data_IF_237734618519
#
_entry.id   IF_237734618519
#
_cell.length_a   1.000
_cell.length_b   1.000
_cell.length_c   1.000
_cell.angle_alpha   90.00
_cell.angle_beta   90.00
_cell.angle_gamma   90.00
#
_symmetry.space_group_name_H-M   'P 1'
#
loop_
_entity.id
_entity.type
_entity.pdbx_description
1 polymer ?
#
# COMPACT_ATOMS: atom_id res chain seq x y z
N UNK A 1 -22.57 -7.13 8.78
CA UNK A 1 -22.33 -6.05 8.73
C UNK A 1 -23.35 -5.08 9.16
N UNK A 2 -23.05 -4.03 10.48
CA UNK A 2 -23.87 -3.40 11.22
C UNK A 2 -23.08 -1.83 11.29
N UNK A 3 -23.67 -0.56 11.27
CA UNK A 3 -23.09 0.59 11.16
C UNK A 3 -23.55 1.03 12.32
N UNK A 4 -22.88 1.35 13.09
CA UNK A 4 -22.89 2.05 14.45
C UNK A 4 -22.97 3.13 14.71
N UNK A 5 -24.14 3.77 15.18
CA UNK A 5 -23.82 5.69 15.16
C UNK A 5 -22.58 5.81 16.36
N UNK A 6 -21.89 6.61 16.29
CA UNK A 6 -20.74 7.00 17.91
C UNK A 6 -20.70 8.40 17.82
N UNK A 7 -20.23 8.96 19.51
CA UNK A 7 -20.14 10.38 19.83
C UNK A 7 -18.13 10.79 19.31
N UNK A 8 -18.08 10.99 18.64
CA UNK A 8 -16.28 11.15 18.10
C UNK A 8 -15.68 11.78 19.61
N UNK A 9 -14.58 11.54 19.65
CA UNK A 9 -13.21 11.63 20.18
C UNK A 9 -13.38 13.35 20.40
N UNK A 10 -13.44 13.90 21.38
CA UNK A 10 -13.03 15.55 21.33
C UNK A 10 -11.60 15.89 21.05
N UNK A 11 -10.28 15.03 20.86
CA UNK A 11 -9.11 15.43 20.76
C UNK A 11 -8.42 14.32 19.85
N UNK A 12 -9.38 13.38 18.80
CA UNK A 12 -9.15 12.92 18.07
C UNK A 12 -8.29 13.50 16.65
N UNK A 13 -8.26 14.91 16.16
CA UNK A 13 -7.22 14.94 15.02
C UNK A 13 -6.01 15.55 15.57
N UNK A 14 -5.91 15.86 16.75
CA UNK A 14 -4.88 16.35 17.41
C UNK A 14 -4.11 15.12 17.86
N UNK A 15 -4.17 13.57 17.74
CA UNK A 15 -3.79 12.53 18.35
C UNK A 15 -3.74 11.89 16.89
N UNK A 16 -4.04 11.70 16.01
CA UNK A 16 -3.88 11.89 14.56
C UNK A 16 -2.35 12.44 14.28
N UNK A 17 -2.69 14.09 14.31
CA UNK A 17 -1.85 14.36 13.88
C UNK A 17 -0.20 14.01 14.22
N UNK A 18 -0.34 13.41 16.31
CA UNK A 18 0.74 13.21 16.82
C UNK A 18 1.51 11.14 16.01
N UNK A 19 0.53 11.46 15.38
CA UNK A 19 0.78 9.99 14.91
C UNK A 19 1.28 9.88 13.35
N UNK A 20 1.37 10.91 12.58
CA UNK A 20 1.47 10.78 11.48
C UNK A 20 0.58 11.69 10.14
N UNK A 21 -0.82 11.13 10.70
CA UNK A 21 -2.14 11.24 10.01
C UNK A 21 -2.46 12.41 9.74
N UNK A 22 -1.67 13.36 8.96
CA UNK A 22 -2.29 14.65 8.60
C UNK A 22 -3.33 15.58 8.20
N UNK A 23 -3.56 14.37 7.19
CA UNK A 23 -4.82 14.82 6.13
C UNK A 23 -5.97 14.06 6.24
N UNK A 24 -6.37 13.85 7.60
CA UNK A 24 -7.73 13.67 8.44
C UNK A 24 -9.02 14.10 7.94
N UNK A 25 -8.79 15.50 7.69
CA UNK A 25 -9.93 16.61 6.89
C UNK A 25 -9.49 16.63 6.04
N UNK A 26 -8.63 16.42 4.81
CA UNK A 26 -7.90 17.09 3.61
C UNK A 26 -9.79 16.91 3.36
N UNK A 27 -9.72 18.38 2.47
CA UNK A 27 -11.03 18.21 1.33
C UNK A 27 -12.63 18.33 1.90
N UNK A 28 -12.50 17.94 3.46
CA UNK A 28 -13.54 18.31 4.21
C UNK A 28 -13.45 17.09 5.20
N UNK A 29 -14.71 16.11 5.43
CA UNK A 29 -14.21 15.23 6.02
C UNK A 29 -13.88 13.80 5.40
N UNK A 30 -12.71 13.58 5.76
CA UNK A 30 -11.82 12.40 5.40
C UNK A 30 -12.35 11.28 6.06
N UNK A 31 -11.62 10.99 7.60
CA UNK A 31 -12.02 10.65 8.50
C UNK A 31 -13.10 10.83 9.18
N UNK A 32 -14.23 9.46 9.46
CA UNK A 32 -15.17 10.37 10.18
C UNK A 32 -15.69 9.05 11.36
N UNK A 33 -15.38 9.89 12.60
CA UNK A 33 -15.12 9.27 13.95
C UNK A 33 -16.94 8.85 14.57
N UNK A 34 -17.96 9.67 13.80
CA UNK A 34 -19.25 9.22 14.11
C UNK A 34 -20.02 8.01 13.91
N UNK A 35 -19.35 7.09 12.98
CA UNK A 35 -19.78 5.72 13.05
C UNK A 35 -18.57 4.82 12.91
N UNK A 36 -18.85 3.58 13.01
CA UNK A 36 -18.34 2.62 12.72
C UNK A 36 -19.30 1.56 12.02
N UNK A 37 -18.47 0.30 11.21
CA UNK A 37 -19.09 -0.44 11.03
C UNK A 37 -18.41 -1.75 12.07
N UNK A 38 -19.30 -2.48 12.45
CA UNK A 38 -19.02 -4.21 12.88
C UNK A 38 -19.19 -4.98 11.95
N UNK A 39 -18.56 -6.23 11.90
CA UNK A 39 -18.51 -7.07 11.06
C UNK A 39 -18.97 -8.47 12.55
N UNK A 40 -19.32 -9.42 12.27
CA UNK A 40 -19.27 -11.19 12.49
C UNK A 40 -18.06 -12.04 12.37
N UNK A 41 -17.53 -12.36 13.08
CA UNK A 41 -16.03 -13.59 12.17
C UNK A 41 -16.41 -13.97 11.27
N UNK A 42 -17.71 -14.65 10.74
CA UNK A 42 -18.03 -15.57 9.78
C UNK A 42 -17.65 -14.23 8.27
N UNK A 43 -18.40 -13.12 8.74
CA UNK A 43 -18.03 -11.89 8.22
C UNK A 43 -16.95 -11.66 7.27
N UNK A 44 -15.54 -11.26 8.55
CA UNK A 44 -14.53 -11.23 8.53
C UNK A 44 -13.68 -12.67 7.42
N UNK A 45 -14.56 -13.78 7.82
CA UNK A 45 -13.54 -15.31 7.30
C UNK A 45 -13.88 -14.77 5.61
N UNK A 46 -15.65 -14.99 5.09
CA UNK A 46 -15.74 -14.75 4.05
C UNK A 46 -15.42 -13.68 2.94
N UNK A 47 -15.17 -12.84 3.65
CA UNK A 47 -14.27 -11.08 3.46
C UNK A 47 -12.73 -11.97 2.89
N UNK A 48 -12.25 -12.91 3.88
CA UNK A 48 -10.63 -12.99 3.56
C UNK A 48 -10.63 -14.14 1.79
N UNK A 49 -11.72 -15.35 2.50
CA UNK A 49 -11.75 -16.02 1.72
C UNK A 49 -11.99 -15.51 -0.03
N UNK A 50 -13.06 -14.82 -0.20
CA UNK A 50 -13.17 -13.77 -1.68
C UNK A 50 -11.09 -13.31 -1.65
N UNK A 51 -11.24 -12.06 -0.75
CA UNK A 51 -9.43 -11.89 -1.23
C UNK A 51 -8.58 -12.85 -1.65
N UNK A 52 -8.63 -13.54 -0.91
CA UNK A 52 -6.93 -14.69 -1.51
C UNK A 52 -7.94 -15.56 -2.98
N UNK A 53 -9.01 -15.66 -3.27
CA UNK A 53 -9.16 -16.08 -4.49
C UNK A 53 -9.62 -14.99 -5.62
N UNK A 54 -9.92 -13.80 -5.17
CA UNK A 54 -9.67 -13.06 -6.40
C UNK A 54 -8.02 -12.44 -6.40
N UNK A 55 -7.13 -12.83 -5.52
CA UNK A 55 -5.88 -12.43 -5.78
C UNK A 55 -5.11 -13.56 -6.67
N UNK A 56 -5.88 -15.04 -6.46
CA UNK A 56 -5.05 -15.83 -7.42
C UNK A 56 -5.51 -15.58 -8.76
N UNK A 57 -6.66 -15.06 -9.08
CA UNK A 57 -7.44 -15.04 -10.47
C UNK A 57 -6.73 -13.65 -10.70
N UNK A 58 -6.52 -12.70 -10.07
CA UNK A 58 -5.34 -11.96 -11.07
C UNK A 58 -4.45 -12.04 -11.45
N UNK A 59 -3.67 -12.67 -10.65
CA UNK A 59 -2.38 -13.30 -10.71
C UNK A 59 -1.92 -14.86 -12.01
N UNK A 60 -3.28 -15.18 -11.93
CA UNK A 60 -3.27 -16.15 -13.51
C UNK A 60 -3.69 -15.02 -14.59
N UNK A 61 -4.50 -14.11 -14.09
CA UNK A 61 -4.86 -13.04 -15.36
C UNK A 61 -3.64 -12.51 -15.86
N UNK A 62 -2.41 -12.21 -15.19
CA UNK A 62 -1.16 -11.74 -15.48
C UNK A 62 -0.54 -13.00 -16.14
N UNK A 63 -0.42 -13.61 -15.36
CA UNK A 63 0.27 -15.19 -15.79
C UNK A 63 0.24 -15.13 -17.55
N UNK A 64 -1.55 -15.17 -17.72
CA UNK A 64 -1.89 -15.50 -18.99
C UNK A 64 -1.83 -14.28 -19.98
N UNK A 65 -1.48 -13.01 -19.79
CA UNK A 65 -1.06 -11.79 -20.54
C UNK A 65 0.31 -12.10 -20.93
N UNK A 66 1.21 -12.30 -19.61
CA UNK A 66 2.69 -12.55 -20.32
C UNK A 66 3.01 -13.78 -20.96
N UNK A 67 2.20 -14.72 -20.89
CA UNK A 67 2.28 -16.25 -21.59
C UNK A 67 1.80 -16.12 -22.85
N UNK A 68 0.61 -15.27 -22.92
CA UNK A 68 0.00 -15.37 -24.82
C UNK A 68 0.32 -13.90 -25.08
N UNK A 69 1.57 -13.11 -24.56
CA UNK A 69 2.27 -11.69 -25.15
C UNK A 69 0.67 -10.87 -25.34
N UNK A 70 -0.31 -10.81 -24.72
CA UNK A 70 -2.00 -10.15 -25.03
C UNK A 70 -1.46 -8.90 -24.85
N UNK A 71 -1.03 -8.21 -24.23
CA UNK A 71 -0.48 -6.71 -24.47
C UNK A 71 -1.08 -5.43 -25.02
N UNK A 72 -1.96 -6.24 -26.12
CA UNK A 72 -2.44 -5.12 -26.60
C UNK A 72 -3.69 -4.34 -26.36
N UNK A 73 -4.69 -4.93 -25.28
CA UNK A 73 -5.69 -3.96 -24.33
C UNK A 73 -5.41 -3.15 -23.20
N UNK A 74 -3.65 -3.37 -22.83
CA UNK A 74 -3.16 -2.23 -21.69
C UNK A 74 -2.36 -1.38 -22.69
N UNK A 75 -2.03 -1.17 -23.66
CA UNK A 75 -1.67 0.22 -24.33
C UNK A 75 -0.01 0.18 -23.59
N UNK A 76 0.69 -0.27 -23.44
CA UNK A 76 2.32 -0.62 -22.98
C UNK A 76 2.69 -0.74 -24.60
N UNK A 77 3.95 0.54 -24.26
CA UNK A 77 4.70 0.78 -25.40
C UNK A 77 5.29 -0.76 -25.45
N UNK A 78 5.40 -0.61 -27.05
CA UNK A 78 6.68 -2.19 -27.34
C UNK A 78 8.22 -2.43 -26.75
N UNK A 79 8.78 -1.46 -26.22
CA UNK A 79 10.01 -1.12 -25.73
C UNK A 79 9.76 -1.24 -24.05
N UNK A 80 8.26 -1.26 -23.75
CA UNK A 80 8.38 -1.85 -22.11
C UNK A 80 7.72 -3.31 -22.24
N UNK A 81 7.89 -4.16 -22.87
CA UNK A 81 6.62 -4.88 -23.10
C UNK A 81 8.03 -6.02 -22.47
N UNK A 82 8.93 -5.94 -22.38
CA UNK A 82 9.85 -6.96 -22.86
C UNK A 82 10.39 -7.16 -21.39
N UNK A 83 10.71 -6.01 -20.48
CA UNK A 83 11.06 -5.13 -19.13
C UNK A 83 10.18 -6.06 -18.15
N UNK A 84 8.97 -5.87 -18.81
CA UNK A 84 7.53 -6.63 -17.85
C UNK A 84 7.48 -7.78 -17.72
N UNK A 85 7.55 -8.38 -19.04
CA UNK A 85 8.10 -10.07 -19.32
C UNK A 85 8.96 -10.29 -18.23
N UNK A 86 10.61 -9.16 -18.00
CA UNK A 86 11.28 -9.94 -17.29
C UNK A 86 11.35 -10.49 -15.72
N UNK A 87 10.89 -8.95 -15.70
CA UNK A 87 10.16 -8.67 -13.96
C UNK A 87 9.38 -9.81 -13.43
N UNK A 88 8.49 -10.09 -14.11
CA UNK A 88 7.58 -11.29 -13.65
C UNK A 88 8.36 -12.19 -14.06
N UNK A 89 9.35 -13.23 -14.76
CA UNK A 89 10.13 -14.33 -14.81
C UNK A 89 10.85 -14.03 -13.82
N UNK A 90 12.24 -12.94 -13.00
CA UNK A 90 12.25 -12.90 -12.37
C UNK A 90 11.79 -12.71 -10.88
N UNK A 91 10.33 -13.10 -10.45
CA UNK A 91 9.40 -13.04 -9.61
C UNK A 91 9.90 -11.93 -8.61
N UNK A 92 10.13 -11.28 -8.91
CA UNK A 92 10.42 -9.74 -8.31
C UNK A 92 9.29 -9.57 -7.04
N UNK A 93 10.30 -9.37 -5.83
CA UNK A 93 9.34 -9.10 -5.03
C UNK A 93 8.41 -8.14 -4.63
N UNK A 94 7.04 -8.34 -4.54
CA UNK A 94 6.05 -7.52 -4.77
C UNK A 94 5.79 -7.20 -2.84
N UNK A 95 5.21 -6.48 -2.67
CA UNK A 95 4.97 -5.44 -1.11
C UNK A 95 3.37 -6.06 -0.76
N UNK A 96 2.65 -5.24 -1.00
CA UNK A 96 1.25 -5.15 -0.99
C UNK A 96 0.15 -4.40 -2.30
N UNK A 97 -0.72 -4.97 -2.04
CA UNK A 97 -2.10 -4.64 -2.72
C UNK A 97 -3.30 -4.18 -2.10
N UNK A 98 -4.01 -3.50 -2.39
CA UNK A 98 -5.43 -3.04 -1.73
C UNK A 98 -6.92 -3.40 -2.91
N UNK A 99 -7.61 -4.31 -2.02
CA UNK A 99 -8.63 -4.71 -2.95
C UNK A 99 -10.02 -3.72 -2.50
N UNK A 100 -10.77 -2.87 -3.41
CA UNK A 100 -11.74 -2.17 -2.95
C UNK A 100 -13.05 -3.39 -3.26
N UNK A 101 -14.18 -3.65 -2.43
CA UNK A 101 -15.41 -4.29 -2.43
C UNK A 101 -16.15 -3.37 -2.58
N UNK A 102 -17.56 -3.95 -2.62
CA UNK A 102 -18.77 -3.81 -2.97
C UNK A 102 -19.11 -4.81 -1.29
N UNK A 103 -19.68 -4.66 -0.35
CA UNK A 103 -19.93 -5.72 0.35
C UNK A 103 -21.05 -4.86 0.95
N UNK A 104 -22.14 -5.91 0.98
CA UNK A 104 -23.42 -5.35 1.41
C UNK A 104 -24.03 -6.15 2.94
N UNK A 105 -23.38 -7.11 3.94
CA UNK A 105 -23.62 -7.71 4.87
C UNK A 105 -24.33 -8.89 4.80
N UNK A 106 -24.46 -9.69 3.19
CA UNK A 106 -25.39 -10.78 3.02
C UNK A 106 -24.70 -11.84 2.21
N UNK A 107 -24.30 -11.21 1.11
CA UNK A 107 -23.84 -11.94 0.15
C UNK A 107 -22.40 -11.49 0.28
N UNK A 108 -21.56 -13.00 -1.10
CA UNK A 108 -20.06 -12.61 -0.93
C UNK A 108 -19.85 -11.19 -1.60
N UNK A 109 -18.74 -11.06 -1.39
CA UNK A 109 -18.04 -9.36 -1.56
C UNK A 109 -17.84 -9.15 -3.23
N UNK A 110 -18.11 -7.76 -4.13
CA UNK A 110 -18.07 -7.84 -5.32
C UNK A 110 -16.33 -7.01 -5.45
N UNK A 111 -15.76 -7.68 -6.11
CA UNK A 111 -14.80 -6.86 -6.33
C UNK A 111 -14.91 -5.35 -7.51
N UNK A 112 -14.48 -3.95 -6.58
CA UNK A 112 -14.40 -2.86 -7.41
C UNK A 112 -13.00 -2.94 -8.04
N UNK A 113 -12.13 -2.50 -7.84
CA UNK A 113 -10.70 -2.89 -8.24
C UNK A 113 -10.01 -3.28 -7.45
N UNK A 114 -8.30 -3.44 -7.86
CA UNK A 114 -7.43 -4.11 -7.33
C UNK A 114 -6.22 -2.87 -7.33
N UNK A 115 -5.76 -2.01 -6.64
CA UNK A 115 -4.92 -1.24 -6.19
C UNK A 115 -3.69 -1.98 -5.96
N UNK A 116 -2.95 -2.70 -7.17
CA UNK A 116 -1.29 -3.39 -7.30
C UNK A 116 -0.62 -2.39 -7.70
N UNK A 117 -0.39 -0.74 -7.89
CA UNK A 117 0.52 -0.36 -8.35
C UNK A 117 0.64 0.68 -7.67
N UNK A 118 0.32 1.44 -6.89
CA UNK A 118 0.37 2.75 -6.13
C UNK A 118 -1.44 2.76 -4.79
N UNK A 119 -0.97 1.57 -4.35
CA UNK A 119 -1.63 1.25 -3.30
C UNK A 119 -1.58 2.34 -1.80
N UNK A 120 -2.75 3.47 -1.43
CA UNK A 120 -2.68 3.78 -0.45
C UNK A 120 -3.70 3.54 0.63
N UNK A 121 -3.96 4.00 1.80
CA UNK A 121 -5.07 3.75 2.81
C UNK A 121 -3.95 3.21 4.09
N UNK A 122 -2.78 3.31 4.40
CA UNK A 122 -1.94 2.65 5.29
C UNK A 122 -1.92 2.50 6.53
N UNK A 123 -1.84 4.34 7.21
CA UNK A 123 -1.92 4.81 8.30
C UNK A 123 -2.99 4.78 8.59
N UNK A 124 -4.56 5.28 8.02
CA UNK A 124 -5.72 4.80 8.53
C UNK A 124 -6.16 3.20 8.69
N UNK A 125 -5.80 2.19 8.20
CA UNK A 125 -5.77 1.02 8.30
C UNK A 125 -5.15 0.41 9.47
N UNK A 126 -3.91 0.71 9.54
CA UNK A 126 -3.07 0.42 10.12
C UNK A 126 -2.78 0.90 11.56
N UNK A 127 -2.75 2.43 11.55
CA UNK A 127 -2.29 3.60 12.80
C UNK A 127 -3.91 3.74 13.21
N UNK A 128 -4.51 4.84 12.67
CA UNK A 128 -5.68 5.65 12.66
C UNK A 128 -7.14 4.54 13.27
N UNK A 129 -7.28 3.61 12.86
CA UNK A 129 -8.17 2.49 12.67
C UNK A 129 -7.84 1.38 14.23
N UNK A 130 -6.69 1.37 14.67
CA UNK A 130 -5.91 0.68 15.76
C UNK A 130 -6.24 1.78 17.03
N UNK A 131 -5.83 3.03 16.77
CA UNK A 131 -5.85 4.13 17.70
C UNK A 131 -7.09 4.03 18.22
N UNK A 132 -7.88 4.42 16.83
CA UNK A 132 -9.66 4.68 17.56
C UNK A 132 -9.69 3.09 18.08
N UNK A 133 -9.94 1.95 17.58
CA UNK A 133 -10.34 1.15 18.27
C UNK A 133 -9.79 0.57 19.90
N UNK A 134 -8.16 0.92 19.95
CA UNK A 134 -7.80 0.85 22.02
C UNK A 134 -8.89 1.91 22.41
N UNK A 135 -8.86 2.69 22.37
CA UNK A 135 -10.10 3.73 23.06
C UNK A 135 -11.60 3.82 23.09
N UNK A 136 -12.13 3.62 21.70
CA UNK A 136 -13.60 3.76 21.67
C UNK A 136 -14.50 2.46 21.92
N UNK A 137 -13.10 1.13 21.71
CA UNK A 137 -13.73 -0.42 21.58
C UNK A 137 -12.79 -1.39 21.88
N UNK A 138 -12.28 -1.44 23.41
CA UNK A 138 -11.01 -1.86 23.04
C UNK A 138 -11.23 -2.98 23.63
N UNK A 139 -12.78 -4.15 23.92
CA UNK A 139 -13.04 -4.76 23.81
C UNK A 139 -13.32 -5.76 22.53
N UNK A 140 -13.35 -5.01 21.57
CA UNK A 140 -13.38 -5.79 19.97
C UNK A 140 -12.21 -5.81 19.09
N UNK A 141 -12.30 -6.66 18.41
CA UNK A 141 -10.76 -6.59 17.40
C UNK A 141 -11.17 -6.14 16.25
N UNK A 142 -10.01 -5.51 15.51
CA UNK A 142 -10.27 -4.79 14.07
C UNK A 142 -9.61 -5.59 13.21
N UNK A 143 -9.35 -6.97 13.28
CA UNK A 143 -9.07 -7.64 12.03
C UNK A 143 -7.78 -6.89 11.07
N UNK A 144 -6.56 -6.93 11.96
CA UNK A 144 -5.96 -6.09 11.07
C UNK A 144 -4.33 -6.46 11.65
N UNK A 145 -3.45 -6.94 10.69
CA UNK A 145 -2.21 -7.86 10.66
C UNK A 145 -1.18 -6.79 10.03
N UNK A 146 -1.71 -5.95 9.59
CA UNK A 146 -0.87 -4.82 8.30
C UNK A 146 0.27 -4.39 8.42
N UNK A 147 1.02 -3.99 9.86
CA UNK A 147 1.95 -3.73 10.54
C UNK A 147 3.10 -4.65 10.80
N UNK A 148 2.47 -5.61 11.23
CA UNK A 148 3.40 -6.85 11.29
C UNK A 148 3.70 -7.17 10.28
N UNK A 149 2.65 -7.86 9.29
CA UNK A 149 3.23 -8.70 7.74
C UNK A 149 4.15 -7.44 6.36
N UNK A 150 3.62 -6.27 7.49
CA UNK A 150 4.75 -5.20 6.42
C UNK A 150 6.23 -5.55 6.63
N UNK A 151 6.28 -5.52 7.97
CA UNK A 151 7.65 -5.70 8.59
C UNK A 151 8.31 -6.96 8.22
N UNK A 152 7.63 -8.45 8.64
CA UNK A 152 7.99 -9.42 7.93
C UNK A 152 8.65 -9.56 6.12
N UNK A 153 7.72 -8.65 5.56
CA UNK A 153 7.86 -8.71 4.13
C UNK A 153 9.16 -7.94 3.83
N UNK A 154 9.20 -6.71 4.04
CA UNK A 154 10.20 -6.64 4.58
C UNK A 154 11.89 -6.86 4.77
N UNK A 155 11.74 -8.04 5.56
CA UNK A 155 13.13 -8.82 5.89
C UNK A 155 13.33 -9.55 4.79
N UNK A 156 12.00 -10.36 3.85
CA UNK A 156 12.32 -11.30 2.91
C UNK A 156 12.71 -10.42 1.49
N UNK A 157 12.49 -9.52 1.89
CA UNK A 157 12.70 -8.38 0.49
C UNK A 157 14.57 -7.87 0.61
N UNK A 158 14.83 -7.64 2.15
CA UNK A 158 16.03 -6.94 2.47
C UNK A 158 16.89 -8.48 2.19
N UNK A 159 16.51 -9.73 2.67
CA UNK A 159 17.36 -10.74 2.74
C UNK A 159 17.40 -11.35 1.24
N UNK A 160 16.46 -11.27 0.06
CA UNK A 160 16.62 -11.51 -0.88
C UNK A 160 17.82 -10.35 -2.08
N UNK A 161 17.61 -9.07 -1.43
CA UNK A 161 18.48 -8.29 -2.44
C UNK A 161 19.87 -7.94 -1.52
N UNK A 162 20.44 -8.87 -0.78
CA UNK A 162 21.32 -8.49 0.01
C UNK A 162 21.59 -7.36 1.01
N UNK A 163 20.47 -7.16 1.22
CA UNK A 163 20.50 -5.60 1.98
C UNK A 163 20.28 -4.25 1.57
N UNK A 164 20.26 -3.81 0.65
CA UNK A 164 20.00 -2.78 -0.42
C UNK A 164 19.63 -1.11 0.37
N UNK A 165 20.44 -0.66 0.18
CA UNK A 165 19.45 0.93 0.26
C UNK A 165 18.18 1.10 -0.70
N UNK A 166 16.99 1.24 0.58
CA UNK A 166 15.50 1.36 -0.54
C UNK A 166 15.63 3.07 -0.16
N UNK A 167 15.17 3.51 -1.11
CA UNK A 167 14.37 4.65 -1.75
C UNK A 167 12.80 4.55 -1.51
N UNK A 168 12.08 5.67 -0.96
CA UNK A 168 11.22 5.97 -1.09
C UNK A 168 10.55 6.94 -1.63
N UNK A 169 9.81 6.96 -2.87
CA UNK A 169 9.43 8.16 -3.23
C UNK A 169 8.02 8.35 -3.63
N UNK A 170 7.86 9.53 -4.06
CA UNK A 170 6.24 10.08 -3.73
C UNK A 170 6.62 11.13 -4.90
N UNK A 171 5.22 11.85 -5.00
CA UNK A 171 5.25 13.65 -5.63
C UNK A 171 5.18 14.30 -4.41
N UNK A 172 6.04 15.39 -4.45
CA UNK A 172 6.22 16.66 -4.02
C UNK A 172 4.78 17.44 -3.91
N UNK A 173 4.76 17.51 -2.17
CA UNK A 173 3.72 18.67 -1.92
C UNK A 173 2.34 17.81 -1.49
N UNK A 174 2.15 16.71 -1.92
CA UNK A 174 1.32 15.53 -1.89
C UNK A 174 1.54 15.08 -0.13
N UNK A 175 0.45 15.73 0.77
CA UNK A 175 0.22 15.04 2.15
C UNK A 175 -0.11 13.65 2.18
N UNK A 176 -0.99 13.37 1.36
CA UNK A 176 -1.31 11.67 1.62
C UNK A 176 -0.29 10.49 0.80
N UNK A 177 0.10 11.05 0.07
CA UNK A 177 1.08 10.31 -0.78
C UNK A 177 2.59 10.22 0.20
N UNK A 178 3.07 11.43 0.90
CA UNK A 178 3.97 11.38 1.87
C UNK A 178 3.79 10.52 3.14
N UNK A 179 2.37 10.51 3.93
CA UNK A 179 2.21 10.07 4.75
C UNK A 179 2.46 8.68 4.80
N UNK A 180 1.73 8.01 3.67
CA UNK A 180 2.07 6.88 3.14
C UNK A 180 3.57 6.19 2.37
N UNK A 181 4.46 6.98 2.03
CA UNK A 181 5.45 6.58 1.86
C UNK A 181 6.20 6.62 3.22
N UNK A 182 6.33 7.02 3.96
CA UNK A 182 6.71 7.45 5.54
C UNK A 182 6.78 6.46 6.26
N UNK A 183 5.27 5.73 6.44
CA UNK A 183 4.51 4.64 6.78
C UNK A 183 5.23 3.59 6.82
N UNK A 184 5.44 2.91 5.21
CA UNK A 184 6.24 2.11 4.96
C UNK A 184 7.63 2.19 5.25
N UNK A 185 7.99 3.59 5.08
CA UNK A 185 9.63 3.67 5.11
C UNK A 185 10.11 3.16 6.47
N UNK A 186 9.45 3.62 7.58
CA UNK A 186 9.08 3.69 8.89
C UNK A 186 9.13 1.89 9.09
N UNK A 187 8.47 1.26 8.43
CA UNK A 187 7.80 -0.13 8.53
C UNK A 187 9.55 -0.87 7.98
N UNK A 188 10.05 -0.28 6.68
CA UNK A 188 11.07 -1.00 6.51
C UNK A 188 12.24 -0.88 7.12
N UNK A 189 12.68 0.44 8.09
CA UNK A 189 13.52 0.62 9.14
C UNK A 189 13.44 -0.19 10.11
N UNK A 190 11.67 -0.44 10.55
CA UNK A 190 12.19 -1.69 11.71
C UNK A 190 12.87 -3.02 11.28
N UNK A 191 12.48 -3.59 9.91
CA UNK A 191 12.85 -4.36 9.35
C UNK A 191 14.85 -4.89 9.09
N UNK A 192 14.94 -3.43 9.59
CA UNK A 192 16.56 -3.35 9.71
C UNK A 192 17.08 -2.81 8.11
N UNK A 193 16.28 -2.19 7.07
CA UNK A 193 16.13 -1.66 5.98
C UNK A 193 17.22 -0.44 6.23
N UNK A 194 17.53 0.20 5.57
CA UNK A 194 18.54 1.08 5.47
C UNK A 194 17.34 1.75 4.41
N UNK A 195 17.06 3.00 4.55
CA UNK A 195 16.05 3.54 3.86
C UNK A 195 16.13 4.99 3.47
N UNK A 196 15.91 6.09 2.38
CA UNK A 196 15.72 7.24 2.34
C UNK A 196 14.54 7.68 1.38
N UNK A 197 14.27 8.76 1.70
CA UNK A 197 13.09 9.43 1.28
C UNK A 197 13.37 10.29 -0.40
N UNK A 198 13.04 10.39 -1.05
CA UNK A 198 13.12 11.34 -1.96
C UNK A 198 11.65 11.69 -2.78
N UNK A 199 12.03 12.95 -3.20
CA UNK A 199 10.74 13.06 -4.22
C UNK A 199 11.00 12.64 -5.64
N UNK A 200 10.02 12.27 -6.45
CA UNK A 200 10.20 11.87 -7.67
C UNK A 200 10.87 12.73 -8.37
N UNK A 201 10.40 13.94 -8.44
CA UNK A 201 11.41 15.04 -9.32
C UNK A 201 12.30 14.94 -9.10
N UNK A 202 13.05 14.48 -8.08
CA UNK A 202 14.37 15.06 -7.58
C UNK A 202 15.05 13.83 -7.86
N UNK A 203 14.50 12.71 -8.75
CA UNK A 203 15.31 11.38 -9.42
C UNK A 203 15.96 11.41 -10.84
N UNK A 204 17.23 11.37 -10.61
CA UNK A 204 18.17 11.62 -11.64
C UNK A 204 18.53 10.63 -12.46
N UNK A 205 18.88 10.86 -13.78
CA UNK A 205 19.49 9.91 -14.76
C UNK A 205 20.61 9.97 -14.59
N UNK A 206 21.61 9.02 -14.42
CA UNK A 206 23.30 9.49 -14.81
C UNK A 206 23.74 8.48 -16.21
N UNK A 207 23.76 9.31 -17.09
CA UNK A 207 23.89 8.70 -18.34
C UNK A 207 25.31 7.81 -18.60
N UNK A 208 26.31 8.15 -18.12
CA UNK A 208 27.80 7.40 -17.97
C UNK A 208 27.58 6.13 -17.74
N UNK A 209 26.52 5.81 -16.40
CA UNK A 209 26.68 4.61 -15.15
C UNK A 209 25.00 4.09 -15.89
N UNK A 210 24.55 4.13 -16.37
CA UNK A 210 23.30 4.19 -16.93
C UNK A 210 22.59 3.36 -15.60
N UNK A 211 22.52 4.80 -15.13
CA UNK A 211 21.69 4.25 -13.21
C UNK A 211 20.72 5.45 -12.93
N UNK A 212 19.44 5.13 -12.52
CA UNK A 212 18.93 6.28 -11.74
C UNK A 212 19.63 6.35 -10.24
N UNK A 213 19.85 7.86 -9.98
CA UNK A 213 20.62 9.16 -8.78
C UNK A 213 19.50 9.92 -8.25
N UNK A 214 20.42 10.11 -6.65
CA UNK A 214 19.53 11.48 -5.98
C UNK A 214 20.25 12.39 -6.38
N UNK A 215 20.22 13.74 -5.97
CA UNK A 215 20.32 14.99 -5.73
C UNK A 215 21.98 15.38 -5.37
N UNK A 216 22.68 13.93 -4.89
CA UNK A 216 23.66 13.88 -4.54
C UNK A 216 24.93 13.27 -5.62
N UNK A 217 23.86 12.90 -6.84
CA UNK A 217 24.12 11.55 -7.38
C UNK A 217 24.64 10.24 -6.88
N UNK A 218 24.32 9.85 -6.03
CA UNK A 218 24.45 8.42 -5.49
C UNK A 218 23.54 7.91 -6.34
N UNK A 219 23.48 6.55 -6.37
CA UNK A 219 22.93 5.43 -7.55
C UNK A 219 21.77 5.15 -6.53
N UNK A 220 20.63 5.37 -6.95
CA UNK A 220 19.66 4.41 -6.50
C UNK A 220 19.16 2.81 -6.75
N UNK A 221 19.58 2.00 -6.12
CA UNK A 221 19.73 0.61 -6.02
C UNK A 221 18.45 0.01 -6.23
N UNK A 222 17.68 0.23 -4.68
CA UNK A 222 16.05 -0.18 -5.33
C UNK A 222 15.33 1.31 -4.68
N UNK A 223 14.17 1.31 -5.09
CA UNK A 223 12.95 2.29 -5.25
C UNK A 223 11.50 1.48 -5.14
N UNK A 224 11.21 2.26 -3.80
CA UNK A 224 9.30 1.62 -3.73
C UNK A 224 8.51 3.18 -4.00
N UNK A 225 8.51 2.82 -5.43
CA UNK A 225 7.36 4.34 -6.01
C UNK A 225 6.14 4.21 -5.37
N UNK A 226 5.83 5.76 -5.00
CA UNK A 226 4.03 5.91 -4.82
C UNK A 226 3.75 6.89 -5.60
N UNK A 227 3.26 6.78 -6.96
CA UNK A 227 2.77 7.42 -8.50
C UNK A 227 2.88 6.23 -9.33
N UNK A 228 1.50 6.86 -10.26
CA UNK A 228 1.02 5.70 -11.33
C UNK A 228 2.55 5.74 -12.19
N UNK A 229 2.22 4.88 -13.06
CA UNK A 229 3.44 4.50 -14.66
C UNK A 229 3.22 5.18 -15.76
N UNK A 230 1.33 5.63 -15.78
CA UNK A 230 1.27 6.83 -16.53
C UNK A 230 1.56 8.07 -16.90
#
# INVERSE_FOLDING_TARGET
MQRETLTPRTDWQSQFEDLGFHFHSLDGVYWDESACYRFSSSEIDMIEEATWKLHELCIQAVDYVITKRAFKPFALPDWFIDYVIESWNADDPTLFGRFDFRYDGLNAPKLLEYNADTPTSLIEAAVAQWNWQQQVKPRHDQFNSLHERLIERWKEIRDHYENPVVYFACVKDNIEDLGNSEYLRDTAMQAGINTRQIAIEDIGWHELNETFVDLDNNPIPALFKLYPWE
#
